data_IF_236183518936
#
_entry.id   IF_236183518936
#
_cell.length_a   1.000
_cell.length_b   1.000
_cell.length_c   1.000
_cell.angle_alpha   90.00
_cell.angle_beta   90.00
_cell.angle_gamma   90.00
#
_symmetry.space_group_name_H-M   'P 1'
#
loop_
_entity.id
_entity.type
_entity.pdbx_description
1 polymer ?
#
# COMPACT_ATOMS: atom_id res chain seq x y z
N UNK A 1 -86.41 -5.80 -50.62
CA UNK A 1 -86.97 -4.75 -51.14
C UNK A 1 -86.38 -3.53 -50.22
N UNK A 2 -85.90 -2.44 -50.43
CA UNK A 2 -86.58 -0.99 -49.96
C UNK A 2 -86.29 -0.85 -48.46
N UNK A 3 -84.92 -0.03 -47.88
CA UNK A 3 -84.77 1.25 -47.28
C UNK A 3 -84.81 1.01 -45.53
N UNK A 4 -84.30 2.35 -45.29
CA UNK A 4 -84.26 3.83 -45.29
C UNK A 4 -82.80 3.77 -44.53
N UNK A 5 -82.18 4.87 -44.72
CA UNK A 5 -80.99 5.65 -44.40
C UNK A 5 -81.86 6.31 -43.31
N UNK A 6 -81.69 6.88 -42.31
CA UNK A 6 -81.61 7.97 -41.30
C UNK A 6 -81.81 7.93 -39.81
N UNK A 7 -81.28 8.99 -39.46
CA UNK A 7 -81.07 9.51 -37.67
C UNK A 7 -80.87 8.69 -36.73
N UNK A 8 -79.71 8.87 -35.77
CA UNK A 8 -78.97 10.34 -35.76
C UNK A 8 -77.67 9.99 -34.66
N UNK A 9 -76.76 10.81 -34.60
CA UNK A 9 -76.02 10.58 -33.13
C UNK A 9 -76.39 10.42 -31.79
N UNK A 10 -75.81 9.38 -31.24
CA UNK A 10 -75.23 9.30 -30.05
C UNK A 10 -74.29 7.91 -29.84
N UNK A 11 -72.97 8.18 -30.37
CA UNK A 11 -71.86 7.26 -29.64
C UNK A 11 -70.17 7.67 -30.27
N UNK A 12 -70.36 8.99 -30.44
CA UNK A 12 -68.99 9.79 -30.60
C UNK A 12 -68.04 9.67 -29.52
N UNK A 13 -68.46 10.12 -28.13
CA UNK A 13 -68.00 10.44 -27.07
C UNK A 13 -68.17 9.03 -25.77
N UNK A 14 -68.45 8.00 -26.09
CA UNK A 14 -67.90 6.91 -25.24
C UNK A 14 -66.69 5.67 -25.57
N UNK A 15 -66.42 6.16 -26.43
CA UNK A 15 -64.93 5.15 -26.99
C UNK A 15 -63.47 6.08 -26.84
N UNK A 16 -63.60 7.53 -26.14
CA UNK A 16 -62.65 8.16 -25.94
C UNK A 16 -62.32 8.73 -24.28
N UNK A 17 -63.57 8.30 -23.51
CA UNK A 17 -63.55 7.71 -21.83
C UNK A 17 -62.70 7.25 -21.41
N UNK A 18 -63.04 5.78 -22.36
CA UNK A 18 -63.15 4.02 -21.93
C UNK A 18 -61.30 3.78 -22.57
N UNK A 19 -60.24 4.71 -23.84
CA UNK A 19 -58.97 4.62 -23.96
C UNK A 19 -58.37 5.67 -22.86
N UNK A 20 -59.09 6.73 -22.54
CA UNK A 20 -58.22 7.40 -21.33
C UNK A 20 -58.47 6.74 -20.10
N UNK A 21 -59.08 6.33 -19.59
CA UNK A 21 -59.30 5.37 -18.18
C UNK A 21 -58.52 3.97 -18.18
N UNK A 22 -58.02 3.62 -19.70
CA UNK A 22 -56.95 2.37 -19.75
C UNK A 22 -55.54 3.09 -20.00
N UNK A 23 -55.38 4.29 -20.13
CA UNK A 23 -53.84 4.97 -21.10
C UNK A 23 -53.13 5.64 -19.45
N UNK A 24 -54.41 5.75 -18.45
CA UNK A 24 -53.52 6.75 -16.95
C UNK A 24 -53.50 5.27 -16.12
N UNK A 25 -53.34 4.52 -16.08
CA UNK A 25 -53.28 3.34 -15.25
C UNK A 25 -51.77 2.38 -15.89
N UNK A 26 -50.97 2.94 -16.50
CA UNK A 26 -50.04 2.18 -17.18
C UNK A 26 -48.70 3.29 -17.27
N UNK A 27 -49.03 4.43 -16.72
CA UNK A 27 -48.21 5.73 -17.16
C UNK A 27 -47.53 5.46 -15.58
N UNK A 28 -48.10 5.28 -14.74
CA UNK A 28 -47.85 5.47 -13.01
C UNK A 28 -47.28 3.56 -12.59
N UNK A 29 -47.16 2.74 -13.22
CA UNK A 29 -46.32 1.56 -13.40
C UNK A 29 -45.45 1.15 -14.31
N UNK A 30 -45.10 2.48 -15.08
CA UNK A 30 -43.74 2.83 -15.68
C UNK A 30 -42.77 3.32 -14.83
N UNK A 31 -42.86 3.91 -13.96
CA UNK A 31 -42.04 4.45 -12.77
C UNK A 31 -41.34 3.38 -12.07
N UNK A 32 -41.26 2.24 -12.07
CA UNK A 32 -39.95 1.49 -11.28
C UNK A 32 -39.49 0.45 -12.36
N UNK A 33 -38.63 0.90 -13.15
CA UNK A 33 -37.57 0.29 -13.42
C UNK A 33 -36.41 1.38 -12.60
N UNK A 34 -36.39 0.62 -11.76
CA UNK A 34 -35.52 1.62 -9.98
C UNK A 34 -34.10 1.44 -10.59
N UNK A 35 -34.07 3.06 -10.90
CA UNK A 35 -32.50 3.50 -10.45
C UNK A 35 -31.93 3.08 -9.49
N UNK A 36 -31.25 1.62 -8.92
CA UNK A 36 -30.81 1.30 -7.37
C UNK A 36 -29.72 2.61 -7.26
N UNK A 37 -29.58 3.51 -8.17
CA UNK A 37 -27.86 4.23 -7.87
C UNK A 37 -28.35 5.21 -7.30
N UNK A 38 -27.78 5.49 -6.19
CA UNK A 38 -28.05 6.76 -5.32
C UNK A 38 -26.68 7.75 -4.97
N UNK A 39 -26.90 8.65 -5.00
CA UNK A 39 -25.68 9.90 -4.73
C UNK A 39 -24.89 9.29 -3.37
N UNK A 40 -23.89 9.08 -3.14
CA UNK A 40 -22.43 8.41 -2.27
C UNK A 40 -23.16 9.38 -1.17
N UNK A 41 -23.09 10.72 -1.33
CA UNK A 41 -23.34 11.65 -0.17
C UNK A 41 -24.37 11.16 0.62
N UNK A 42 -25.67 11.04 -0.14
CA UNK A 42 -26.47 11.01 0.43
C UNK A 42 -27.07 9.59 1.47
N UNK A 43 -25.98 8.49 0.63
CA UNK A 43 -25.98 7.49 0.97
C UNK A 43 -25.39 7.33 2.39
N UNK A 44 -24.17 8.00 2.62
CA UNK A 44 -23.31 8.09 4.06
C UNK A 44 -24.63 8.99 4.68
N UNK A 45 -25.01 9.91 4.45
CA UNK A 45 -25.94 10.77 5.35
C UNK A 45 -27.03 9.81 5.55
N UNK A 46 -28.00 8.98 5.22
CA UNK A 46 -28.88 8.05 5.20
C UNK A 46 -28.76 6.92 6.31
N UNK A 47 -27.22 6.55 6.20
CA UNK A 47 -27.06 5.24 6.44
C UNK A 47 -25.87 5.08 7.70
N UNK A 48 -25.79 6.96 8.04
CA UNK A 48 -24.96 6.87 9.38
C UNK A 48 -25.39 6.07 10.86
N UNK A 49 -24.51 5.72 11.07
CA UNK A 49 -24.46 4.90 12.42
C UNK A 49 -24.34 5.17 13.47
N UNK A 50 -24.66 4.93 14.39
CA UNK A 50 -24.78 5.38 16.11
C UNK A 50 -22.99 5.17 16.72
N UNK A 51 -22.41 4.05 15.67
CA UNK A 51 -21.21 3.48 16.13
C UNK A 51 -20.21 4.42 15.44
N UNK A 52 -19.03 4.94 16.00
CA UNK A 52 -17.83 5.16 14.87
C UNK A 52 -17.68 4.31 13.65
N UNK A 53 -17.45 3.96 12.75
CA UNK A 53 -17.12 3.25 11.84
C UNK A 53 -15.92 3.93 9.99
N UNK A 54 -14.71 3.32 10.19
CA UNK A 54 -14.14 3.69 9.32
C UNK A 54 -14.45 2.91 7.49
N UNK A 55 -14.28 4.10 6.89
CA UNK A 55 -14.63 4.11 5.18
C UNK A 55 -13.92 2.95 5.26
N UNK A 56 -13.83 2.05 4.53
CA UNK A 56 -12.44 1.16 3.96
C UNK A 56 -12.79 0.54 2.47
N UNK A 57 -14.05 1.11 1.79
CA UNK A 57 -14.93 0.56 0.56
C UNK A 57 -13.50 1.01 -0.72
N UNK A 58 -12.11 0.70 -1.06
CA UNK A 58 -12.07 0.78 -1.89
C UNK A 58 -12.56 1.65 -3.44
N UNK A 59 -13.63 0.71 -3.97
CA UNK A 59 -14.50 1.15 -4.49
C UNK A 59 -15.03 2.07 -4.54
N UNK A 60 -15.68 2.32 -3.12
CA UNK A 60 -16.53 3.57 -3.00
C UNK A 60 -16.07 4.83 -3.21
N UNK A 61 -14.45 4.66 -2.56
CA UNK A 61 -13.86 6.10 -1.89
C UNK A 61 -12.97 6.26 -3.20
N UNK A 62 -13.05 5.63 -4.09
CA UNK A 62 -12.24 6.13 -5.51
C UNK A 62 -13.93 6.77 -6.36
N UNK A 63 -15.23 6.40 -6.03
CA UNK A 63 -16.05 6.43 -6.79
C UNK A 63 -16.58 7.96 -6.17
N UNK A 64 -15.89 7.99 -4.90
CA UNK A 64 -16.22 9.24 -3.83
C UNK A 64 -15.71 10.70 -4.18
N UNK A 65 -14.63 10.07 -5.02
CA UNK A 65 -13.44 11.50 -5.15
C UNK A 65 -13.56 11.76 -6.63
N UNK A 66 -14.06 10.77 -7.77
CA UNK A 66 -14.60 11.02 -9.03
C UNK A 66 -15.48 12.33 -8.96
N UNK A 67 -15.18 13.17 -9.56
CA UNK A 67 -16.07 14.42 -9.60
C UNK A 67 -16.30 15.37 -8.27
N UNK A 68 -15.32 15.27 -7.79
CA UNK A 68 -15.88 15.97 -6.19
C UNK A 68 -17.14 15.54 -5.37
N UNK A 69 -17.26 14.20 -5.68
CA UNK A 69 -18.61 13.65 -5.34
C UNK A 69 -19.74 13.92 -6.19
N UNK A 70 -19.99 15.00 -6.98
CA UNK A 70 -20.94 15.27 -7.90
C UNK A 70 -21.72 14.30 -8.59
N UNK A 71 -20.53 13.40 -9.04
CA UNK A 71 -21.60 11.82 -10.05
C UNK A 71 -21.67 11.15 -9.55
N UNK A 72 -20.99 11.12 -7.82
CA UNK A 72 -21.27 9.81 -7.58
C UNK A 72 -22.65 9.04 -7.15
N UNK A 73 -22.09 7.32 -7.87
CA UNK A 73 -23.91 6.97 -8.10
C UNK A 73 -23.71 5.65 -7.48
N UNK A 74 -23.92 5.21 -6.25
CA UNK A 74 -23.15 3.72 -5.69
C UNK A 74 -24.86 3.09 -5.90
N UNK A 75 -24.90 1.39 -6.48
CA UNK A 75 -25.51 0.82 -6.12
C UNK A 75 -26.03 0.46 -4.81
N UNK A 76 -27.34 0.89 -4.33
CA UNK A 76 -27.81 0.67 -2.34
C UNK A 76 -27.91 -0.59 -2.12
N UNK A 77 -28.24 -1.69 -3.85
CA UNK A 77 -27.74 -3.37 -3.03
C UNK A 77 -26.48 -3.74 -2.72
N UNK A 78 -25.32 -3.05 -3.36
CA UNK A 78 -24.15 -3.25 -3.05
C UNK A 78 -23.73 -2.90 -1.76
N UNK A 79 -23.41 -4.09 -0.49
CA UNK A 79 -23.10 -3.13 0.72
C UNK A 79 -21.68 -2.33 0.73
N UNK A 80 -21.57 -1.53 1.22
CA UNK A 80 -20.06 -1.07 1.38
C UNK A 80 -19.53 -1.34 2.32
N UNK A 81 -17.99 -1.88 2.02
CA UNK A 81 -16.71 -2.13 3.46
C UNK A 81 -16.32 -1.30 4.27
N UNK A 82 -16.57 -1.17 5.74
CA UNK A 82 -16.48 -0.53 6.82
C UNK A 82 -15.61 -1.60 7.61
N UNK A 83 -14.51 -0.71 8.28
CA UNK A 83 -13.89 -0.96 9.90
C UNK A 83 -14.54 -0.68 10.90
N UNK A 84 -14.54 -1.74 12.03
CA UNK A 84 -15.05 -1.57 13.35
C UNK A 84 -13.86 -1.66 14.15
N UNK A 85 -13.62 -0.92 15.59
CA UNK A 85 -12.31 -1.54 16.18
C UNK A 85 -13.54 -2.38 16.97
N UNK A 86 -12.77 -2.81 17.03
CA UNK A 86 -13.14 -4.68 18.11
C UNK A 86 -13.53 -4.30 19.12
N UNK A 87 -13.39 -3.58 19.64
CA UNK A 87 -14.02 -2.54 21.42
C UNK A 87 -15.17 -2.41 21.14
N UNK A 88 -15.87 -2.48 19.74
CA UNK A 88 -17.21 -1.95 19.74
C UNK A 88 -18.39 -3.52 19.05
N UNK A 89 -17.04 -4.80 18.87
CA UNK A 89 -18.13 -5.67 18.28
C UNK A 89 -19.45 -6.33 19.05
N UNK A 90 -19.04 -6.34 20.57
CA UNK A 90 -20.69 -6.89 21.19
C UNK A 90 -21.44 -5.77 21.01
N UNK A 91 -21.73 -4.76 20.78
CA UNK A 91 -22.64 -3.79 20.81
C UNK A 91 -22.72 -3.50 19.04
N UNK A 92 -22.86 -4.82 18.13
CA UNK A 92 -23.25 -4.37 16.65
C UNK A 92 -25.05 -3.88 16.58
N UNK A 93 -24.67 -2.78 16.42
CA UNK A 93 -25.99 -1.74 16.10
C UNK A 93 -26.04 -2.15 14.70
N UNK A 94 -27.16 -2.35 14.26
CA UNK A 94 -27.63 -3.46 12.32
C UNK A 94 -26.82 -2.48 11.73
N UNK A 95 -25.71 -2.67 11.87
CA UNK A 95 -25.10 -1.73 10.48
C UNK A 95 -25.22 -2.73 9.16
N UNK A 96 -25.22 -3.82 9.13
CA UNK A 96 -25.31 -5.03 8.06
C UNK A 96 -27.11 -4.38 7.52
N UNK A 97 -27.99 -3.95 8.33
CA UNK A 97 -29.19 -3.68 8.28
C UNK A 97 -29.22 -2.26 7.65
N UNK A 98 -28.02 -1.09 8.01
CA UNK A 98 -27.57 -0.26 7.31
C UNK A 98 -27.01 -0.58 5.87
N UNK A 99 -26.87 -1.63 5.55
CA UNK A 99 -26.18 -1.69 3.60
C UNK A 99 -24.66 -1.96 4.22
N UNK A 100 -24.29 -2.12 5.18
CA UNK A 100 -22.69 -2.33 5.32
C UNK A 100 -22.03 -3.92 5.49
N UNK A 101 -21.04 -3.80 5.04
CA UNK A 101 -20.33 -5.05 5.09
C UNK A 101 -19.24 -4.59 5.91
N UNK A 102 -19.28 -5.28 6.95
CA UNK A 102 -18.35 -5.19 8.31
C UNK A 102 -17.29 -5.98 8.49
N UNK A 103 -15.92 -5.17 8.64
CA UNK A 103 -14.49 -5.82 8.93
C UNK A 103 -13.95 -5.13 10.44
N UNK A 104 -13.52 -5.76 11.15
CA UNK A 104 -13.19 -5.55 12.61
C UNK A 104 -11.44 -5.56 12.41
N UNK A 105 -11.15 -4.50 13.57
CA UNK A 105 -9.65 -4.50 13.54
C UNK A 105 -9.40 -3.69 15.05
N UNK A 106 -8.05 -4.45 15.24
CA UNK A 106 -7.86 -4.26 16.56
C UNK A 106 -7.13 -2.21 16.38
N UNK A 107 -7.30 -1.93 17.04
CA UNK A 107 -6.09 -0.11 17.66
C UNK A 107 -5.79 0.24 18.79
N UNK A 108 -4.55 -1.19 18.67
CA UNK A 108 -3.68 -0.49 19.64
C UNK A 108 -2.67 0.27 19.86
N UNK A 109 -2.72 1.23 20.89
CA UNK A 109 -2.00 2.69 20.67
C UNK A 109 -0.51 2.04 20.74
N UNK A 110 0.34 1.12 21.30
CA UNK A 110 1.54 0.88 21.03
C UNK A 110 2.10 0.67 19.46
N UNK A 111 1.04 0.55 18.88
CA UNK A 111 1.57 -0.05 17.10
C UNK A 111 1.03 1.02 16.53
N UNK A 112 1.55 1.39 15.14
CA UNK A 112 1.34 2.20 14.46
C UNK A 112 0.40 2.02 12.91
N UNK A 113 0.13 0.55 13.19
CA UNK A 113 -1.43 0.24 12.17
C UNK A 113 -2.12 0.19 12.94
N UNK A 114 -3.93 -0.65 12.17
CA UNK A 114 -4.77 -1.08 12.18
C UNK A 114 -4.16 -2.28 11.92
N UNK A 115 -4.84 -3.31 12.53
CA UNK A 115 -5.11 -5.06 12.25
C UNK A 115 -6.12 -5.34 12.27
N UNK A 116 -6.55 -5.51 10.97
CA UNK A 116 -7.97 -6.34 10.57
C UNK A 116 -7.83 -7.70 10.44
N UNK A 117 -8.88 -8.13 11.17
CA UNK A 117 -9.47 -10.23 10.69
C UNK A 117 -10.60 -10.06 9.88
N UNK A 118 -10.23 -10.66 8.67
CA UNK A 118 -11.12 -11.31 7.78
C UNK A 118 -10.86 -12.47 7.58
N UNK A 119 -12.06 -13.18 6.74
CA UNK A 119 -11.91 -14.18 6.38
C UNK A 119 -10.63 -14.68 5.28
N UNK A 120 -10.50 -14.06 4.28
CA UNK A 120 -9.04 -14.25 3.64
C UNK A 120 -7.63 -13.97 4.58
N UNK A 121 -7.82 -13.72 5.47
CA UNK A 121 -6.26 -13.55 6.47
C UNK A 121 -6.18 -12.05 6.95
N UNK A 122 -5.15 -11.62 7.79
CA UNK A 122 -5.19 -10.43 8.55
C UNK A 122 -4.46 -9.52 7.24
N UNK A 123 -5.24 -8.20 7.37
CA UNK A 123 -4.59 -7.22 6.54
C UNK A 123 -4.08 -6.26 7.76
N UNK A 124 -3.01 -5.19 7.65
CA UNK A 124 -2.69 -4.41 8.06
C UNK A 124 -2.50 -3.06 7.54
N UNK A 125 -3.19 -2.00 8.20
CA UNK A 125 -2.74 -0.82 7.19
C UNK A 125 -2.30 0.25 8.25
N UNK A 126 -1.70 1.53 7.87
CA UNK A 126 -1.10 2.39 8.51
C UNK A 126 -2.23 2.83 9.66
N UNK A 127 -2.19 3.13 11.22
CA UNK A 127 -3.31 4.19 11.68
C UNK A 127 -2.69 5.56 11.33
N UNK A 128 -2.18 6.24 11.14
CA UNK A 128 -2.10 8.11 10.49
C UNK A 128 -2.35 8.10 9.38
N UNK A 129 -3.49 8.58 9.06
CA UNK A 129 -3.95 8.83 7.96
C UNK A 129 -5.36 10.09 7.61
N UNK A 130 -4.82 11.63 7.15
CA UNK A 130 -5.87 12.50 7.36
C UNK A 130 -7.02 11.54 6.91
N UNK A 131 -8.31 12.22 7.75
CA UNK A 131 -9.28 11.42 7.46
C UNK A 131 -10.46 13.06 7.85
N UNK A 132 -11.55 12.81 6.99
CA UNK A 132 -12.86 13.95 7.37
C UNK A 132 -14.08 12.77 8.04
N UNK A 133 -15.13 13.59 8.26
CA UNK A 133 -16.38 12.92 8.80
C UNK A 133 -17.42 13.24 8.48
N UNK A 134 -18.24 12.19 7.87
CA UNK A 134 -19.69 12.11 7.90
C UNK A 134 -20.65 11.38 8.61
N UNK A 135 -21.34 12.21 9.58
CA UNK A 135 -22.25 11.50 10.93
C UNK A 135 -20.67 11.49 11.65
N UNK A 136 -21.32 9.92 11.88
CA UNK A 136 -20.11 8.71 12.33
C UNK A 136 -19.05 7.86 11.54
N UNK A 137 -19.27 8.01 10.20
CA UNK A 137 -18.34 7.69 9.36
C UNK A 137 -17.12 8.54 8.91
N UNK A 138 -16.12 8.15 9.47
CA UNK A 138 -14.66 8.11 9.29
C UNK A 138 -14.54 7.89 7.71
N UNK A 139 -14.00 8.98 7.17
CA UNK A 139 -13.80 8.79 5.42
C UNK A 139 -12.06 9.28 5.45
N UNK A 140 -11.18 8.61 4.76
CA UNK A 140 -9.95 8.82 3.82
C UNK A 140 -10.05 10.24 3.36
N UNK A 141 -9.26 11.36 3.53
CA UNK A 141 -9.30 12.53 2.97
C UNK A 141 -8.58 12.29 1.68
N UNK A 142 -7.28 11.57 1.58
CA UNK A 142 -6.44 10.81 0.36
C UNK A 142 -6.78 9.81 0.10
N UNK A 143 -7.90 9.73 -0.76
CA UNK A 143 -8.44 8.19 -0.95
C UNK A 143 -7.65 7.38 -1.68
N UNK A 144 -6.42 8.03 -3.24
CA UNK A 144 -5.66 7.35 -3.74
C UNK A 144 -4.74 6.63 -2.36
N UNK A 145 -3.90 7.38 -1.60
CA UNK A 145 -2.90 7.06 -1.00
C UNK A 145 -3.39 5.42 0.33
N UNK A 146 -4.65 5.98 0.06
CA UNK A 146 -5.50 4.93 1.14
C UNK A 146 -5.33 3.86 0.57
N UNK A 147 -5.90 3.43 -0.77
CA UNK A 147 -6.07 2.40 -1.82
C UNK A 147 -4.44 1.83 -2.47
N UNK A 148 -3.77 2.85 -1.62
CA UNK A 148 -2.64 2.31 -1.58
C UNK A 148 -1.83 1.60 -0.30
N UNK A 149 -1.97 1.58 0.72
CA UNK A 149 -2.30 0.94 1.62
C UNK A 149 -3.20 -0.14 1.76
N UNK A 150 -4.25 -0.04 1.27
CA UNK A 150 -4.96 -1.08 1.15
C UNK A 150 -4.59 -2.24 0.47
N UNK A 151 -4.36 -1.86 -0.93
CA UNK A 151 -3.53 -3.18 -1.77
C UNK A 151 -2.60 -3.70 -0.97
N UNK A 152 -1.83 -3.29 -0.34
CA UNK A 152 -0.32 -3.79 0.17
C UNK A 152 -0.77 -4.13 1.95
N UNK A 153 -1.91 -4.44 1.82
CA UNK A 153 -2.77 -4.52 3.66
C UNK A 153 -2.10 -6.03 3.74
N UNK A 154 -2.22 -6.94 3.17
CA UNK A 154 -2.49 -8.32 3.17
C UNK A 154 -1.34 -8.82 4.28
N UNK A 155 -1.32 -9.30 5.48
CA UNK A 155 -0.53 -9.68 6.14
C UNK A 155 0.30 -10.90 5.65
N UNK A 156 1.83 -10.77 6.20
CA UNK A 156 2.57 -11.73 6.19
C UNK A 156 3.45 -12.30 7.64
N UNK A 157 3.48 -13.37 7.74
CA UNK A 157 4.73 -13.09 9.02
C UNK A 157 6.14 -13.70 8.51
N UNK A 158 6.76 -13.39 9.77
CA UNK A 158 8.32 -13.73 9.29
C UNK A 158 7.86 -15.65 10.32
N UNK A 159 9.14 -16.17 9.96
CA UNK A 159 9.47 -17.55 10.50
C UNK A 159 10.22 -17.63 11.73
N UNK A 160 10.68 -16.60 12.23
CA UNK A 160 11.23 -16.60 13.43
C UNK A 160 12.23 -17.24 14.21
N UNK A 161 13.31 -17.31 13.00
CA UNK A 161 14.07 -18.89 13.49
C UNK A 161 15.14 -18.15 14.43
N UNK A 162 15.76 -19.29 15.63
CA UNK A 162 16.80 -18.72 16.74
C UNK A 162 17.87 -18.98 15.78
N UNK A 163 19.05 -18.41 15.68
CA UNK A 163 20.37 -18.35 15.33
C UNK A 163 21.52 -18.73 16.13
N UNK A 164 20.53 -19.31 17.67
CA UNK A 164 21.75 -19.79 18.41
C UNK A 164 23.05 -19.36 18.65
N UNK A 165 23.01 -17.44 18.25
CA UNK A 165 24.51 -16.88 18.38
C UNK A 165 24.42 -16.82 20.18
N UNK A 166 26.16 -16.28 19.99
CA UNK A 166 26.82 -16.39 21.36
C UNK A 166 26.09 -15.07 21.97
N UNK A 167 25.86 -15.62 23.40
CA UNK A 167 25.80 -13.80 24.51
C UNK A 167 26.83 -12.70 24.00
N UNK A 168 28.17 -13.60 23.52
CA UNK A 168 29.69 -12.63 23.46
C UNK A 168 29.59 -12.32 22.02
N UNK A 169 28.38 -12.78 21.35
CA UNK A 169 28.60 -11.89 20.19
C UNK A 169 28.49 -10.48 19.49
N UNK A 170 29.12 -10.13 18.64
CA UNK A 170 29.02 -8.32 18.71
C UNK A 170 27.26 -7.93 18.18
N UNK A 171 26.77 -6.87 19.16
CA UNK A 171 25.47 -6.23 18.77
C UNK A 171 26.19 -5.23 17.95
N UNK A 172 25.85 -4.76 16.80
CA UNK A 172 25.77 -3.78 16.35
C UNK A 172 25.00 -2.93 15.80
N UNK A 173 23.42 -3.40 15.14
CA UNK A 173 22.40 -3.05 15.29
C UNK A 173 21.19 -3.39 16.47
N UNK A 174 20.59 -2.98 17.10
CA UNK A 174 19.55 -3.73 17.97
C UNK A 174 18.10 -3.53 17.47
N UNK A 175 17.55 -4.61 17.22
CA UNK A 175 16.22 -4.50 16.29
C UNK A 175 15.32 -4.04 16.68
N UNK A 176 14.83 -3.75 18.15
CA UNK A 176 13.75 -2.48 18.47
C UNK A 176 13.74 -1.16 18.07
N UNK A 177 15.02 -0.85 18.67
CA UNK A 177 15.60 0.79 18.26
C UNK A 177 15.66 1.17 16.93
N UNK A 178 16.36 0.04 16.40
CA UNK A 178 16.58 -0.08 14.49
C UNK A 178 15.22 -0.01 13.49
N UNK A 179 14.19 -0.72 14.37
CA UNK A 179 12.91 -0.93 13.61
C UNK A 179 12.27 0.61 13.75
N UNK A 180 12.10 1.26 15.26
CA UNK A 180 11.76 2.32 15.53
C UNK A 180 12.12 3.63 14.32
N UNK A 181 14.04 3.85 14.50
CA UNK A 181 14.50 4.58 13.68
C UNK A 181 13.66 4.63 11.69
N UNK A 182 13.64 2.84 11.33
CA UNK A 182 12.82 2.57 10.38
C UNK A 182 11.66 2.86 10.08
N UNK A 183 10.81 2.94 10.82
CA UNK A 183 9.62 3.41 11.06
C UNK A 183 9.07 5.06 10.86
N UNK A 184 10.39 5.72 11.19
CA UNK A 184 10.38 7.32 11.01
C UNK A 184 10.73 7.43 9.60
N UNK A 185 11.75 6.63 9.06
CA UNK A 185 12.16 7.02 8.00
C UNK A 185 10.47 6.69 7.34
N UNK A 186 9.88 5.84 7.07
CA UNK A 186 9.17 4.80 6.28
C UNK A 186 7.48 6.04 5.81
N UNK A 187 7.84 6.90 6.80
CA UNK A 187 6.49 7.94 7.32
C UNK A 187 6.90 9.19 6.69
N UNK A 188 8.49 9.62 6.99
CA UNK A 188 9.06 10.49 6.18
C UNK A 188 9.09 10.28 4.47
N UNK A 189 9.45 8.97 4.07
CA UNK A 189 9.14 8.78 2.73
C UNK A 189 7.31 8.37 2.33
N UNK A 190 6.76 7.98 2.98
CA UNK A 190 5.67 8.11 2.85
C UNK A 190 4.99 9.48 2.37
N UNK A 191 5.25 10.39 3.44
CA UNK A 191 5.03 11.50 3.50
C UNK A 191 4.96 12.47 2.03
N UNK A 192 6.04 11.93 1.29
CA UNK A 192 6.85 12.43 -0.23
C UNK A 192 6.25 11.61 -0.86
N UNK A 193 5.40 11.19 -1.00
CA UNK A 193 4.48 9.97 -2.13
C UNK A 193 5.26 8.86 -2.30
N UNK A 194 6.27 8.08 -1.27
CA UNK A 194 7.37 6.65 -1.89
C UNK A 194 6.52 5.85 -0.77
N UNK A 195 6.53 5.03 -1.78
CA UNK A 195 5.93 3.49 -1.24
C UNK A 195 7.50 2.61 -0.67
N UNK A 196 8.36 2.37 0.85
CA UNK A 196 9.18 1.93 0.99
C UNK A 196 8.74 0.48 1.39
N UNK A 197 9.53 -0.24 1.20
CA UNK A 197 9.42 -2.18 1.36
C UNK A 197 11.24 -2.46 1.62
N UNK A 198 11.08 -3.31 2.86
CA UNK A 198 12.47 -4.14 3.45
C UNK A 198 13.12 -4.92 2.26
N UNK A 199 14.23 -4.37 2.10
CA UNK A 199 14.71 -5.25 1.56
C UNK A 199 16.49 -5.79 2.02
N UNK A 200 17.12 -6.27 0.97
CA UNK A 200 18.47 -6.77 1.59
C UNK A 200 18.59 -7.65 2.43
N UNK A 201 19.68 -7.05 3.42
CA UNK A 201 19.80 -7.80 4.97
C UNK A 201 18.77 -7.18 5.98
N UNK A 202 18.36 -6.57 6.04
CA UNK A 202 16.90 -5.77 6.55
C UNK A 202 15.85 -7.01 6.21
N UNK A 203 15.43 -7.51 4.93
CA UNK A 203 14.42 -8.00 4.79
C UNK A 203 15.16 -9.37 5.05
N UNK A 204 15.75 -9.82 5.12
CA UNK A 204 16.15 -11.21 5.68
C UNK A 204 15.89 -11.40 7.13
N UNK A 205 16.21 -10.17 7.68
CA UNK A 205 16.20 -10.82 9.02
C UNK A 205 14.96 -10.35 9.59
N UNK A 206 13.93 -9.73 9.14
CA UNK A 206 12.24 -9.56 9.08
C UNK A 206 12.68 -11.16 8.71
N UNK A 207 12.43 -11.74 7.71
CA UNK A 207 12.08 -12.92 7.23
C UNK A 207 12.50 -14.15 8.23
N UNK A 208 13.33 -14.09 8.41
CA UNK A 208 14.19 -15.23 9.61
C UNK A 208 13.67 -15.21 10.55
N UNK A 209 14.15 -14.06 11.69
CA UNK A 209 14.53 -14.05 12.85
C UNK A 209 13.17 -12.85 13.50
N UNK A 210 12.50 -12.41 12.66
CA UNK A 210 11.79 -11.70 13.10
C UNK A 210 12.53 -10.42 14.03
N UNK A 211 13.09 -10.27 13.60
CA UNK A 211 13.93 -8.84 13.59
C UNK A 211 15.46 -7.94 12.99
N UNK A 212 15.92 -7.19 13.29
CA UNK A 212 16.56 -6.84 12.40
C UNK A 212 18.15 -7.82 13.02
N UNK A 213 19.09 -8.10 11.45
CA UNK A 213 20.11 -9.35 12.11
C UNK A 213 21.16 -8.32 13.03
N UNK A 214 21.80 -8.64 14.59
CA UNK A 214 22.18 -8.31 15.36
C UNK A 214 23.46 -7.11 14.47
N UNK A 215 24.39 -8.23 13.94
CA UNK A 215 25.49 -8.24 13.82
C UNK A 215 25.84 -7.12 12.32
N UNK A 216 24.81 -6.66 11.64
CA UNK A 216 25.05 -6.14 10.32
C UNK A 216 25.15 -4.50 10.79
N UNK A 217 25.87 -3.76 9.52
CA UNK A 217 26.31 -2.57 9.93
C UNK A 217 25.21 -1.42 9.45
N UNK A 218 24.33 -1.88 8.62
CA UNK A 218 23.14 -0.88 7.72
C UNK A 218 21.99 -1.92 7.44
N UNK A 219 21.10 -1.12 7.64
CA UNK A 219 19.55 -1.60 7.30
C UNK A 219 19.03 -0.94 5.79
N UNK A 220 17.95 -1.68 5.09
CA UNK A 220 17.85 -1.57 3.76
C UNK A 220 16.48 -1.49 3.38
N UNK A 221 16.04 0.25 2.82
CA UNK A 221 14.43 0.24 2.33
C UNK A 221 14.92 -0.18 0.44
N UNK A 222 14.46 -0.80 -0.31
CA UNK A 222 13.81 -0.35 -1.56
C UNK A 222 12.85 0.82 -1.87
N UNK A 223 12.74 1.61 -2.79
CA UNK A 223 11.35 2.34 -3.58
C UNK A 223 11.34 1.75 -4.61
N UNK A 224 10.27 1.43 -5.91
CA UNK A 224 10.19 1.24 -7.18
C UNK A 224 10.44 2.51 -7.71
N UNK A 225 11.02 2.43 -8.73
CA UNK A 225 11.80 3.42 -9.66
C UNK A 225 10.16 4.54 -10.79
N UNK A 226 9.39 3.98 -10.31
CA UNK A 226 7.97 4.37 -10.80
C UNK A 226 6.90 4.98 -9.52
N UNK A 227 7.50 4.95 -8.46
CA UNK A 227 7.46 5.83 -7.00
C UNK A 227 8.07 6.79 -6.71
N UNK A 228 9.69 6.51 -6.93
CA UNK A 228 10.68 7.40 -6.40
C UNK A 228 10.29 9.06 -6.83
N UNK A 229 10.67 9.97 -5.98
CA UNK A 229 10.45 11.42 -6.08
C UNK A 229 11.90 11.73 -6.15
N UNK A 230 12.97 12.22 -7.58
CA UNK A 230 13.87 12.85 -7.66
C UNK A 230 14.05 14.18 -6.93
N UNK A 231 13.38 14.65 -6.42
CA UNK A 231 13.40 16.22 -5.41
C UNK A 231 14.07 15.89 -3.86
N UNK A 232 13.32 14.61 -3.39
CA UNK A 232 13.70 13.79 -2.27
C UNK A 232 15.23 14.37 -1.62
N UNK A 233 16.20 13.82 -2.30
CA UNK A 233 17.46 14.35 -1.99
C UNK A 233 17.72 15.32 -1.43
N UNK A 234 16.74 16.84 -1.89
CA UNK A 234 16.86 18.14 -1.73
C UNK A 234 16.28 18.71 -0.30
N UNK A 235 15.06 17.90 0.38
CA UNK A 235 14.86 17.56 1.49
C UNK A 235 15.55 17.05 2.23
N UNK A 236 16.50 15.90 2.20
CA UNK A 236 17.17 15.32 3.15
C UNK A 236 18.12 16.55 3.36
N UNK A 237 18.80 17.28 2.39
CA UNK A 237 19.87 18.31 2.29
C UNK A 237 19.21 19.57 3.00
N UNK A 238 18.34 19.84 2.58
CA UNK A 238 17.78 21.43 3.30
C UNK A 238 17.83 21.10 4.86
N UNK A 239 17.68 19.77 5.39
CA UNK A 239 17.47 19.92 6.52
C UNK A 239 15.83 19.87 7.05
N UNK A 240 15.04 19.73 6.21
CA UNK A 240 13.32 19.64 6.82
C UNK A 240 13.18 18.01 6.62
N UNK A 241 13.43 16.87 6.91
CA UNK A 241 13.73 15.67 7.51
C UNK A 241 14.46 15.73 8.60
N UNK A 242 13.46 14.54 9.58
CA UNK A 242 14.28 13.93 10.71
C UNK A 242 15.72 13.12 10.21
N UNK A 243 16.05 12.79 9.19
CA UNK A 243 17.29 12.21 8.02
C UNK A 243 18.16 13.25 7.46
N UNK A 244 19.25 12.88 7.35
CA UNK A 244 20.47 13.37 6.54
C UNK A 244 20.72 12.46 5.48
N UNK A 245 20.96 13.11 4.09
CA UNK A 245 21.62 12.61 3.09
C UNK A 245 23.15 12.23 3.51
N UNK A 246 23.93 11.41 3.73
CA UNK A 246 25.31 11.00 3.87
C UNK A 246 26.27 10.72 2.66
N UNK A 247 25.40 9.82 1.63
CA UNK A 247 25.61 9.54 0.50
C UNK A 247 24.89 9.31 -0.56
N UNK A 248 25.20 9.49 -1.92
CA UNK A 248 24.48 9.09 -2.64
C UNK A 248 25.22 8.35 -4.24
N UNK A 249 24.87 7.64 -4.67
CA UNK A 249 25.86 6.62 -5.73
C UNK A 249 24.89 6.44 -6.78
N UNK A 250 24.69 6.40 -7.54
CA UNK A 250 24.83 6.18 -9.30
C UNK A 250 23.82 7.28 -10.12
N UNK A 251 23.20 6.62 -11.16
CA UNK A 251 21.99 7.52 -12.03
C UNK A 251 20.92 6.97 -11.33
N UNK A 252 20.14 8.41 -11.71
CA UNK A 252 18.68 7.92 -11.32
C UNK A 252 17.92 7.14 -12.50
N UNK A 253 18.49 7.08 -13.36
CA UNK A 253 17.93 6.24 -14.75
C UNK A 253 18.23 4.55 -14.60
N UNK A 254 19.36 4.36 -13.92
CA UNK A 254 19.79 2.74 -13.82
C UNK A 254 20.47 2.39 -12.47
N UNK A 255 20.55 2.83 -11.41
CA UNK A 255 22.01 3.49 -10.50
C UNK A 255 21.65 3.89 -9.47
N UNK A 256 20.52 4.36 -8.94
CA UNK A 256 20.25 5.79 -8.11
C UNK A 256 20.41 4.82 -6.53
N UNK A 257 21.11 5.14 -5.87
CA UNK A 257 20.92 4.58 -4.00
C UNK A 257 21.45 5.62 -2.90
N UNK A 258 20.39 5.97 -2.00
CA UNK A 258 21.19 6.83 -1.38
C UNK A 258 20.95 6.35 0.37
N UNK A 259 22.21 6.73 0.87
CA UNK A 259 22.56 6.14 2.02
C UNK A 259 21.95 7.50 3.16
N UNK A 260 20.98 7.49 4.44
CA UNK A 260 20.62 8.17 5.18
C UNK A 260 21.46 7.89 6.67
N UNK A 261 21.18 8.51 7.57
CA UNK A 261 21.20 8.49 8.71
C UNK A 261 20.23 9.40 9.20
N UNK A 262 19.97 9.03 10.74
CA UNK A 262 19.34 10.04 11.52
C UNK A 262 19.91 11.18 12.23
N UNK A 263 19.51 12.11 12.05
CA UNK A 263 20.16 13.74 12.45
C UNK A 263 20.80 13.58 13.59
N UNK A 264 20.26 12.94 14.48
CA UNK A 264 20.71 13.03 16.40
C UNK A 264 21.75 11.85 16.45
N UNK A 265 21.86 11.01 15.30
CA UNK A 265 22.21 9.56 15.71
C UNK A 265 23.47 8.96 14.39
N UNK A 266 24.11 8.96 14.32
CA UNK A 266 25.23 8.37 13.05
C UNK A 266 24.98 6.99 12.51
N UNK A 267 23.93 6.07 13.76
CA UNK A 267 23.53 5.04 13.45
C UNK A 267 22.14 5.08 13.42
N UNK A 268 21.09 3.83 12.96
CA UNK A 268 21.88 3.09 11.62
C UNK A 268 22.39 4.13 10.24
N UNK A 269 23.14 3.47 9.59
CA UNK A 269 23.15 3.68 8.51
C UNK A 269 22.05 3.02 7.53
N UNK A 270 21.34 3.77 6.63
CA UNK A 270 19.82 3.10 6.15
C UNK A 270 20.18 3.41 4.65
N UNK A 271 20.36 2.72 3.91
CA UNK A 271 20.59 2.17 2.02
C UNK A 271 18.94 2.44 1.76
N UNK A 272 18.75 3.47 0.76
CA UNK A 272 17.41 3.22 -0.05
C UNK A 272 17.42 3.09 -1.63
N UNK A 273 17.46 2.13 -2.05
CA UNK A 273 17.95 1.29 -3.24
C UNK A 273 16.38 2.23 -3.97
N UNK A 274 17.08 2.17 -5.68
CA UNK A 274 15.61 2.54 -6.32
C UNK A 274 15.34 1.30 -7.01
N UNK A 275 14.39 0.90 -7.52
CA UNK A 275 14.41 -0.31 -7.76
C UNK A 275 14.00 -0.55 -8.99
N UNK A 276 14.28 -1.34 -9.98
CA UNK A 276 13.97 -0.78 -11.36
C UNK A 276 13.17 -1.93 -12.09
N UNK A 277 12.61 -1.81 -13.46
CA UNK A 277 12.44 -3.15 -14.08
C UNK A 277 13.53 -3.29 -15.16
N UNK A 278 13.44 -4.61 -14.85
CA UNK A 278 14.49 -5.32 -15.54
C UNK A 278 13.60 -5.89 -17.28
N UNK A 279 13.79 -5.46 -17.93
CA UNK A 279 13.35 -5.79 -19.46
C UNK A 279 13.89 -6.25 -20.24
N UNK A 280 13.76 -7.22 -20.69
CA UNK A 280 14.21 -8.49 -22.06
C UNK A 280 13.17 -8.43 -23.53
N UNK A 281 13.59 -8.51 -24.25
CA UNK A 281 13.30 -8.17 -25.17
C UNK A 281 11.67 -7.55 -25.39
N UNK A 282 11.57 -6.46 -24.80
CA UNK A 282 10.41 -5.64 -24.44
C UNK A 282 9.52 -5.90 -23.30
N UNK A 283 10.08 -7.23 -22.67
CA UNK A 283 9.26 -8.09 -21.81
C UNK A 283 9.69 -7.82 -20.46
N UNK A 284 8.86 -7.46 -18.81
CA UNK A 284 9.11 -7.44 -17.76
C UNK A 284 9.46 -8.95 -17.65
N UNK A 285 10.75 -9.22 -17.39
CA UNK A 285 11.40 -10.50 -16.47
C UNK A 285 11.90 -10.17 -15.33
N UNK A 286 12.33 -9.65 -14.85
CA UNK A 286 12.97 -9.34 -13.52
C UNK A 286 12.60 -7.45 -12.76
N UNK A 287 12.63 -7.50 -11.29
CA UNK A 287 13.46 -6.33 -11.25
C UNK A 287 15.01 -6.37 -10.72
N UNK A 288 15.59 -5.43 -10.35
CA UNK A 288 16.61 -5.34 -9.84
C UNK A 288 16.91 -3.92 -8.76
N UNK A 289 17.57 -3.59 -8.28
CA UNK A 289 18.66 -2.74 -7.20
C UNK A 289 20.00 -2.20 -7.74
N UNK A 290 20.56 -1.53 -7.71
CA UNK A 290 21.89 -1.14 -8.13
C UNK A 290 22.43 -1.43 -6.90
N UNK A 291 24.26 -1.52 -7.51
CA UNK A 291 25.21 -0.95 -6.91
C UNK A 291 26.35 -0.55 -7.39
N UNK A 292 27.12 0.23 -7.10
CA UNK A 292 28.26 0.92 -7.07
C UNK A 292 29.53 0.81 -6.25
N UNK A 293 30.49 0.43 -6.66
CA UNK A 293 32.04 0.21 -6.19
C UNK A 293 32.79 1.70 -6.59
N UNK A 294 33.14 1.84 -5.56
CA UNK A 294 34.45 2.59 -5.58
C UNK A 294 35.50 3.15 -6.59
N UNK A 295 35.95 2.38 -6.88
CA UNK A 295 36.83 2.13 -8.64
C UNK A 295 35.47 2.33 -9.62
N UNK A 296 34.40 2.44 -9.30
CA UNK A 296 33.27 2.56 -10.28
C UNK A 296 32.73 1.67 -11.24
N UNK A 297 32.46 0.12 -11.08
CA UNK A 297 32.19 -0.75 -11.21
C UNK A 297 30.51 -0.48 -10.80
N UNK A 298 29.89 -0.91 -11.61
CA UNK A 298 28.43 -1.14 -11.45
C UNK A 298 27.88 -2.77 -11.33
N UNK A 299 26.79 -2.68 -10.51
CA UNK A 299 26.48 -3.98 -9.90
C UNK A 299 24.90 -4.12 -10.25
N UNK A 300 24.48 -5.29 -10.38
CA UNK A 300 22.81 -5.26 -10.18
C UNK A 300 22.55 -6.36 -9.29
N UNK A 301 21.61 -6.25 -8.39
CA UNK A 301 20.61 -7.02 -7.55
C UNK A 301 19.66 -7.67 -8.99
N UNK A 302 19.46 -8.70 -8.88
CA UNK A 302 18.08 -8.83 -9.82
C UNK A 302 17.58 -10.09 -8.99
N UNK A 303 15.79 -9.48 -9.18
CA UNK A 303 15.01 -10.26 -7.70
C UNK A 303 14.00 -10.66 -9.06
N UNK A 304 13.10 -12.01 -8.98
CA UNK A 304 12.00 -12.61 -9.69
C UNK A 304 11.28 -11.26 -9.47
N UNK A 305 9.99 -11.61 -10.63
CA UNK A 305 8.93 -10.35 -10.07
C UNK A 305 8.62 -10.53 -9.28
N UNK A 306 8.59 -8.68 -8.58
CA UNK A 306 8.42 -8.47 -7.44
C UNK A 306 6.74 -8.68 -6.93
N UNK A 307 6.52 -9.25 -6.32
CA UNK A 307 4.66 -9.96 -6.50
C UNK A 307 3.99 -8.48 -5.19
N UNK A 308 2.75 -8.18 -5.78
CA UNK A 308 2.71 -6.80 -4.62
C UNK A 308 2.65 -6.86 -3.38
N UNK A 309 3.40 -5.79 -2.99
CA UNK A 309 3.93 -6.03 -1.54
C UNK A 309 2.35 -6.35 -0.35
N UNK A 310 3.22 -6.78 0.40
CA UNK A 310 2.51 -7.15 1.57
C UNK A 310 2.49 -6.30 2.83
N UNK A 311 1.73 -6.69 4.17
CA UNK A 311 2.44 -5.82 4.79
C UNK A 311 2.79 -6.76 6.26
N UNK A 312 3.52 -6.47 6.84
CA UNK A 312 4.84 -6.98 7.49
C UNK A 312 5.47 -6.24 8.99
N UNK A 313 4.93 -6.98 10.10
CA UNK A 313 5.25 -6.66 11.21
C UNK A 313 6.44 -6.57 11.67
N UNK A 314 7.16 -5.64 12.06
CA UNK A 314 8.59 -6.23 12.57
C UNK A 314 8.64 -4.68 14.14
N UNK A 315 8.83 -5.80 15.14
CA UNK A 315 8.86 -4.84 16.51
C UNK A 315 7.58 -3.67 16.86
N UNK A 316 6.62 -4.18 16.14
CA UNK A 316 5.13 -2.92 16.43
C UNK A 316 5.05 -2.42 15.72
N UNK A 317 6.08 -2.35 14.91
CA UNK A 317 5.80 -1.00 13.08
C UNK A 317 5.33 -1.62 12.19
N UNK A 318 4.54 -1.73 10.89
CA UNK A 318 4.28 -2.13 9.93
C UNK A 318 5.17 -1.57 8.85
N UNK A 319 5.58 -2.55 8.01
CA UNK A 319 6.51 -2.24 6.57
C UNK A 319 6.01 -3.03 6.18
N UNK A 320 6.42 -2.83 4.76
CA UNK A 320 6.32 -3.87 3.29
C UNK A 320 7.50 -4.53 3.13
N UNK A 321 6.60 -5.60 1.87
CA UNK A 321 8.10 -7.11 2.12
C UNK A 321 7.13 -7.22 0.75
N UNK A 322 8.10 -8.06 -0.05
CA UNK A 322 6.97 -9.23 -1.08
C UNK A 322 5.87 -9.67 -0.42
N UNK A 323 5.25 -10.44 -0.76
CA UNK A 323 4.04 -11.21 -0.55
C UNK A 323 4.61 -12.57 -1.03
N UNK A 324 5.77 -13.04 -1.43
CA UNK A 324 6.42 -14.28 -1.46
C UNK A 324 7.90 -14.13 -1.08
N UNK A 325 8.25 -13.60 -0.09
CA UNK A 325 9.29 -13.30 0.59
C UNK A 325 10.59 -14.62 0.66
N UNK A 326 10.55 -16.15 0.46
CA UNK A 326 11.29 -16.96 0.56
C UNK A 326 11.72 -17.08 -1.08
N UNK A 327 10.79 -17.30 -1.80
CA UNK A 327 11.37 -17.08 -3.53
C UNK A 327 12.70 -15.96 -3.48
N UNK A 328 12.32 -14.90 -2.91
CA UNK A 328 13.11 -13.36 -3.23
C UNK A 328 14.23 -13.78 -2.37
N UNK A 329 14.11 -14.09 -1.32
CA UNK A 329 15.44 -14.74 -0.30
C UNK A 329 16.74 -15.79 -0.52
N UNK A 330 15.55 -17.06 -1.18
CA UNK A 330 15.97 -17.79 -1.94
C UNK A 330 17.46 -17.43 -3.18
N UNK A 331 16.82 -16.39 -3.90
CA UNK A 331 17.41 -16.17 -4.95
C UNK A 331 18.42 -15.18 -4.82
N UNK A 332 18.24 -14.15 -3.17
CA UNK A 332 19.56 -13.14 -3.46
C UNK A 332 20.57 -14.29 -2.23
N UNK A 333 20.28 -14.98 -1.14
CA UNK A 333 20.95 -15.70 -0.17
C UNK A 333 21.10 -17.04 -0.65
N UNK A 334 20.72 -17.89 -1.39
CA UNK A 334 20.63 -18.87 -2.04
C UNK A 334 19.86 -20.20 -0.89
N UNK A 335 20.17 -21.55 -1.03
CA UNK A 335 19.13 -22.82 -0.61
C UNK A 335 19.70 -22.57 1.02
N UNK A 336 20.49 -22.00 1.56
CA UNK A 336 21.11 -22.02 2.95
C UNK A 336 21.10 -20.33 3.53
N UNK A 337 19.73 -20.17 2.99
CA UNK A 337 19.90 -18.51 3.65
C UNK A 337 19.09 -18.66 4.77
N UNK A 338 18.71 -19.96 5.85
CA UNK A 338 18.17 -20.11 7.08
C UNK A 338 19.49 -20.19 8.59
N UNK A 339 20.42 -20.26 7.36
CA UNK A 339 21.98 -20.42 8.07
C UNK A 339 22.32 -18.42 8.45
N UNK A 340 23.41 -18.87 9.79
CA UNK A 340 23.51 -17.50 10.38
C UNK A 340 24.95 -17.02 9.16
N UNK A 341 25.13 -15.84 8.81
CA UNK A 341 25.79 -15.63 8.11
C UNK A 341 26.74 -14.49 8.65
N UNK A 342 28.09 -14.82 9.20
CA UNK A 342 28.61 -13.75 9.87
C UNK A 342 29.07 -12.04 8.91
N UNK A 343 28.46 -10.95 9.21
CA UNK A 343 28.19 -9.88 8.54
C UNK A 343 29.83 -9.56 8.32
N UNK A 344 30.83 -10.14 8.97
CA UNK A 344 32.09 -9.65 8.77
C UNK A 344 32.59 -10.48 7.67
N UNK A 345 32.00 -11.61 7.32
CA UNK A 345 32.56 -12.51 6.62
C UNK A 345 31.84 -12.34 4.90
N UNK A 346 31.02 -11.59 5.18
CA UNK A 346 29.86 -11.28 3.85
C UNK A 346 30.25 -9.76 2.97
N UNK A 347 30.69 -10.12 1.76
CA UNK A 347 31.27 -9.00 0.94
C UNK A 347 30.08 -8.46 -0.05
N UNK A 348 29.38 -8.11 0.33
CA UNK A 348 27.90 -7.19 -0.28
C UNK A 348 27.95 -7.03 -1.89
N UNK A 349 29.62 -7.24 -2.45
CA UNK A 349 29.52 -7.13 -4.28
C UNK A 349 29.72 -8.72 -4.79
N UNK A 350 30.29 -9.51 -3.81
CA UNK A 350 30.38 -11.30 -4.16
C UNK A 350 29.59 -11.74 -3.47
N UNK A 351 28.95 -11.59 -2.47
CA UNK A 351 28.57 -13.65 -1.30
C UNK A 351 27.30 -12.90 -2.18
N UNK A 352 26.28 -12.07 -2.23
CA UNK A 352 25.03 -12.40 -2.97
C UNK A 352 24.96 -13.04 -4.07
N UNK A 353 23.97 -13.99 -4.14
CA UNK A 353 23.53 -15.08 -5.39
C UNK A 353 22.83 -14.22 -6.72
N UNK A 354 22.52 -13.10 -6.33
CA UNK A 354 21.87 -12.38 -7.30
C UNK A 354 22.28 -11.53 -7.94
N UNK A 355 23.84 -11.11 -8.01
CA UNK A 355 24.79 -10.05 -8.25
C UNK A 355 24.80 -10.24 -9.70
N UNK A 356 25.07 -9.02 -10.23
CA UNK A 356 25.68 -9.06 -11.53
C UNK A 356 26.75 -8.01 -12.01
N UNK A 357 27.33 -7.72 -12.63
CA UNK A 357 28.42 -6.91 -13.11
C UNK A 357 27.57 -6.23 -14.12
N UNK A 358 27.42 -4.89 -13.78
CA UNK A 358 26.41 -3.98 -15.05
C UNK A 358 27.22 -2.66 -15.63
N UNK A 359 28.82 -3.04 -16.08
CA UNK A 359 29.40 -2.02 -16.70
C UNK A 359 30.10 -1.24 -15.26
N UNK A 360 30.87 0.11 -15.78
CA UNK A 360 31.28 1.09 -15.40
C UNK A 360 31.42 2.20 -15.18
N UNK A 361 31.48 3.17 -14.78
CA UNK A 361 31.26 4.47 -14.54
C UNK A 361 32.92 4.74 -14.76
N UNK A 362 33.23 6.18 -15.87
CA UNK A 362 34.16 6.97 -16.15
C UNK A 362 34.45 7.78 -14.85
N UNK A 363 35.92 7.88 -14.59
CA UNK A 363 36.53 9.14 -13.79
C UNK A 363 35.64 10.16 -13.48
N UNK A 364 35.47 11.25 -14.48
CA UNK A 364 34.49 12.23 -14.63
C UNK A 364 33.19 11.51 -14.19
N UNK A 365 32.70 10.52 -14.62
CA UNK A 365 31.09 10.19 -14.13
C UNK A 365 31.27 9.92 -12.60
N UNK A 366 32.63 9.07 -11.82
CA UNK A 366 32.28 9.05 -10.50
C UNK A 366 32.22 10.16 -9.39
N UNK A 367 32.68 11.56 -9.98
CA UNK A 367 33.36 12.78 -9.74
C UNK A 367 31.49 13.61 -9.50
N UNK A 368 30.81 12.70 -10.25
CA UNK A 368 29.08 13.32 -10.61
C UNK A 368 28.24 12.23 -9.50
N UNK A 369 28.11 10.87 -10.06
CA UNK A 369 27.58 9.96 -9.24
C UNK A 369 28.00 9.09 -7.78
N UNK A 370 29.31 9.59 -7.73
CA UNK A 370 29.33 8.71 -6.20
C UNK A 370 29.73 10.08 -5.18
N UNK A 371 28.78 10.80 -4.53
CA UNK A 371 28.39 11.64 -3.52
C UNK A 371 28.48 11.42 -2.27
N UNK A 372 29.37 12.24 -1.31
CA UNK A 372 29.17 11.84 -0.10
C UNK A 372 28.85 13.68 0.73
N UNK A 373 28.43 13.37 1.58
CA UNK A 373 28.02 14.93 2.18
C UNK A 373 27.97 15.02 3.07
#
# INVERSE_FOLDING_TARGET
MKNLYRNLAISGTLFFCAVLLFSFDDATKWKSRFSFFTRCQHLLDERSPETEILLIDVDFLQKLTEANGTTCLWNERKPIKVGVDMKHKLNPHNLEDLGFEVFYYYNNASKDFLDFEMNAGRRLIPRKFKTRWIGNIEIPEDTQRFAEFWKRSSFRDCVGLDMKRSESDSVFLKGPETADILARLRDDLLDNGMFPFLNGGTFLGWYRECTIIPHTYDADFAVFKYNYKPEYPYKLLNGSSEFKLVRMLGKLEDGLELTVVPKLKANPRIDIFVMYDGIENGVLTHHYTPGLGGDGTKYKFTYPIYDPWCAAELHNHLFWVSCSPKPQIIHEYGPQWYLDHPTSQFAWNSSPKNIRENGKLTKEEMKKYYLEF
#
